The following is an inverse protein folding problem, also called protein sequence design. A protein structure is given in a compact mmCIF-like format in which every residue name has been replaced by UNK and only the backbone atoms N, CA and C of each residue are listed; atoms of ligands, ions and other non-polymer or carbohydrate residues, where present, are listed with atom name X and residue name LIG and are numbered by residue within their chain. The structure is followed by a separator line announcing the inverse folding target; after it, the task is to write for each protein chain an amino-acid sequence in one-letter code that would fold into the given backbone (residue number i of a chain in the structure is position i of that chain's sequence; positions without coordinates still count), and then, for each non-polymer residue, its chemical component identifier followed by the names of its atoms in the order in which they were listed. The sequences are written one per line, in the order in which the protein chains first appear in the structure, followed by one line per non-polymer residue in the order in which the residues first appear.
data_IF_643532040663
#
_entry.id   IF_643532040663
#
_cell.length_a   1.000
_cell.length_b   1.000
_cell.length_c   1.000
_cell.angle_alpha   90.00
_cell.angle_beta   90.00
_cell.angle_gamma   90.00
#
_symmetry.space_group_name_H-M   'P 1'
#
loop_
_entity.id
_entity.type
_entity.pdbx_description
1 polymer ?
#
# COMPACT_ATOMS: atom_id res chain seq x y z
N UNK A 1 1.19 -13.63 -10.23
CA UNK A 1 0.62 -12.65 -10.00
C UNK A 1 -1.07 -13.26 -9.75
N UNK A 2 -1.47 -12.82 -7.93
CA UNK A 2 -2.78 -13.58 -7.80
C UNK A 2 -3.64 -12.49 -7.82
N UNK A 3 -5.27 -12.30 -8.27
CA UNK A 3 -6.05 -11.60 -8.33
C UNK A 3 -7.05 -12.06 -7.73
N UNK A 4 -7.53 -11.48 -6.30
CA UNK A 4 -8.72 -11.70 -5.63
C UNK A 4 -10.05 -10.84 -5.78
N UNK A 5 -11.41 -11.44 -5.62
CA UNK A 5 -12.31 -10.24 -6.67
C UNK A 5 -13.17 -10.33 -4.95
N UNK A 6 -13.71 -9.55 -4.14
CA UNK A 6 -14.46 -9.62 -3.01
C UNK A 6 -15.58 -8.98 -3.03
N UNK A 7 -16.45 -9.03 -1.95
CA UNK A 7 -17.30 -8.10 -2.36
C UNK A 7 -16.93 -6.86 -1.94
N UNK A 8 -18.49 -5.36 -2.39
CA UNK A 8 -17.85 -3.89 -2.54
C UNK A 8 -17.57 -3.85 -1.34
N UNK A 9 -16.16 -2.53 -0.96
CA UNK A 9 -15.84 -2.13 -0.22
C UNK A 9 -15.04 -3.36 1.02
N UNK A 10 -14.55 -4.00 0.61
CA UNK A 10 -13.72 -5.32 1.75
C UNK A 10 -12.52 -5.79 1.27
N UNK A 11 -11.86 -5.19 -0.01
CA UNK A 11 -10.48 -5.57 -0.12
C UNK A 11 -9.73 -5.07 1.10
N UNK A 12 -9.87 -3.50 1.89
CA UNK A 12 -9.02 -3.41 3.24
C UNK A 12 -9.47 -4.67 4.50
N UNK A 13 -10.51 -4.87 4.21
CA UNK A 13 -10.27 -6.11 5.45
C UNK A 13 -9.51 -7.21 4.54
N UNK A 14 -9.68 -7.63 3.61
CA UNK A 14 -8.95 -8.86 2.98
C UNK A 14 -7.68 -8.58 3.08
N UNK A 15 -7.18 -7.70 3.03
CA UNK A 15 -5.88 -7.13 2.88
C UNK A 15 -5.40 -7.24 4.56
N UNK A 16 -6.42 -6.86 5.65
CA UNK A 16 -5.87 -7.03 7.01
C UNK A 16 -5.88 -8.76 7.74
N UNK A 17 -6.45 -9.14 7.08
CA UNK A 17 -6.64 -10.81 7.30
C UNK A 17 -4.86 -11.27 6.85
N UNK A 18 -5.07 -11.04 5.66
CA UNK A 18 -3.69 -11.17 4.94
C UNK A 18 -2.59 -10.64 5.76
N UNK A 19 -2.22 -9.76 6.20
CA UNK A 19 -1.16 -9.30 6.35
C UNK A 19 -1.36 -9.80 7.85
N UNK A 20 -1.96 -10.21 8.65
CA UNK A 20 -2.63 -10.74 9.89
C UNK A 20 -1.99 -12.23 9.94
N UNK A 21 -2.28 -13.08 9.01
CA UNK A 21 -1.60 -14.25 8.48
C UNK A 21 -0.56 -14.56 8.61
N UNK A 22 0.17 -13.60 7.67
CA UNK A 22 1.66 -13.26 7.67
C UNK A 22 2.40 -12.94 8.45
N UNK A 23 2.15 -12.02 9.78
CA UNK A 23 2.79 -11.80 11.17
C UNK A 23 2.44 -13.79 11.95
N UNK A 24 1.48 -13.79 11.81
CA UNK A 24 1.24 -15.11 12.75
C UNK A 24 2.27 -16.24 12.05
N UNK A 25 2.22 -16.66 10.59
CA UNK A 25 3.26 -17.33 9.81
C UNK A 25 4.76 -16.97 10.17
N UNK A 26 5.03 -15.89 10.19
CA UNK A 26 6.54 -15.54 10.49
C UNK A 26 6.85 -15.82 11.35
N UNK A 27 6.04 -14.90 12.42
CA UNK A 27 6.26 -15.25 14.31
C UNK A 27 7.92 -14.88 14.60
N UNK A 28 7.29 -13.56 14.44
CA UNK A 28 8.70 -12.40 14.29
C UNK A 28 8.46 -11.59 16.19
N UNK A 29 10.11 -12.46 15.99
CA UNK A 29 10.99 -12.15 17.64
C UNK A 29 11.73 -10.70 17.21
N UNK A 30 12.18 -10.09 18.79
CA UNK A 30 13.45 -9.44 18.84
C UNK A 30 14.58 -9.33 17.43
N UNK A 31 14.93 -10.73 17.51
CA UNK A 31 16.18 -11.09 16.30
C UNK A 31 15.84 -10.93 14.78
N UNK A 32 14.30 -11.54 14.66
CA UNK A 32 13.84 -11.85 13.46
C UNK A 32 12.54 -10.67 13.35
N UNK A 33 13.04 -9.35 12.93
CA UNK A 33 11.34 -8.77 12.55
C UNK A 33 10.70 -9.07 11.52
N UNK A 34 8.97 -8.58 11.10
CA UNK A 34 8.57 -8.78 10.13
C UNK A 34 8.52 -7.49 9.74
N UNK A 35 8.91 -7.14 8.42
CA UNK A 35 9.25 -5.75 7.40
C UNK A 35 7.88 -5.40 6.55
N UNK A 36 7.07 -4.56 6.78
CA UNK A 36 5.90 -4.23 6.25
C UNK A 36 5.93 -2.77 5.73
N UNK A 37 5.73 -2.87 4.31
CA UNK A 37 5.60 -1.42 3.68
C UNK A 37 4.09 -1.16 3.59
N UNK A 38 3.73 0.45 3.88
CA UNK A 38 2.05 0.84 4.41
C UNK A 38 2.25 1.65 3.48
N UNK A 39 0.84 1.93 2.49
CA UNK A 39 0.27 3.33 2.01
C UNK A 39 -0.64 4.15 2.81
N UNK A 40 -0.85 5.11 2.22
CA UNK A 40 -1.91 6.20 2.55
C UNK A 40 -3.06 6.34 2.34
N UNK A 41 -3.80 7.08 2.37
CA UNK A 41 -5.00 7.14 1.55
C UNK A 41 -6.12 6.59 2.06
N UNK A 42 -7.44 6.61 1.09
CA UNK A 42 -8.95 6.05 1.63
C UNK A 42 -8.90 4.63 1.88
N UNK A 43 -8.63 4.03 1.01
CA UNK A 43 -8.39 2.66 0.99
C UNK A 43 -8.00 1.45 2.04
N UNK A 44 -6.91 2.27 2.50
CA UNK A 44 -6.16 1.40 3.57
C UNK A 44 -6.73 2.02 4.92
N UNK A 45 -8.04 2.80 5.22
CA UNK A 45 -8.22 3.13 6.36
C UNK A 45 -8.95 2.01 7.39
N UNK A 46 -9.82 0.95 6.49
CA UNK A 46 -10.68 0.30 6.49
C UNK A 46 -9.86 -1.01 6.97
N UNK A 47 -8.85 -1.28 6.29
CA UNK A 47 -7.52 -2.67 6.67
C UNK A 47 -6.70 -1.88 7.77
N UNK A 48 -6.69 -0.96 8.20
CA UNK A 48 -6.25 -0.01 9.29
C UNK A 48 -6.93 -0.44 10.83
N UNK A 49 -9.01 -0.20 10.90
CA UNK A 49 -9.11 -0.26 11.55
C UNK A 49 -9.19 -1.70 12.06
N UNK A 50 -9.23 -2.53 10.84
CA UNK A 50 -9.29 -3.83 11.28
C UNK A 50 -7.81 -4.74 12.08
N UNK A 51 -6.60 -4.01 11.81
CA UNK A 51 -5.50 -4.47 12.20
C UNK A 51 -5.39 -4.47 13.50
N UNK A 52 -5.84 -3.10 13.49
CA UNK A 52 -6.14 -2.47 14.80
C UNK A 52 -6.80 -2.89 16.10
N UNK A 53 -7.85 -3.98 15.55
CA UNK A 53 -9.25 -4.63 15.64
C UNK A 53 -8.50 -5.86 16.15
N UNK A 54 -8.11 -6.45 15.33
CA UNK A 54 -6.91 -7.87 15.52
C UNK A 54 -5.61 -7.81 16.66
N UNK A 55 -4.62 -6.35 17.24
CA UNK A 55 -4.26 -6.50 17.65
C UNK A 55 -4.74 -5.84 19.21
N UNK A 56 -5.55 -5.41 19.51
CA UNK A 56 -6.41 -4.73 20.86
C UNK A 56 -7.02 -6.95 21.18
N UNK A 57 -7.49 -7.55 20.38
CA UNK A 57 -7.78 -8.68 20.72
C UNK A 57 -7.13 -9.60 20.69
N UNK A 58 -5.54 -9.38 20.53
CA UNK A 58 -4.76 -10.24 20.94
C UNK A 58 -4.00 -11.15 19.86
N UNK A 59 -4.77 -11.37 18.22
CA UNK A 59 -4.62 -12.09 17.43
C UNK A 59 -3.80 -12.02 16.50
N UNK A 60 -3.00 -10.69 16.85
CA UNK A 60 -1.38 -10.23 16.12
C UNK A 60 -0.64 -9.28 17.17
N UNK A 61 0.56 -9.03 17.36
CA UNK A 61 1.23 -8.04 17.77
C UNK A 61 2.12 -7.15 16.63
N UNK A 62 2.41 -6.24 16.75
CA UNK A 62 2.83 -5.17 16.17
C UNK A 62 4.42 -5.02 16.66
N UNK A 63 4.83 -5.64 18.11
CA UNK A 63 5.98 -5.24 18.89
C UNK A 63 7.13 -5.56 18.33
N UNK A 64 7.19 -6.93 17.28
CA UNK A 64 8.50 -6.96 16.60
C UNK A 64 8.30 -6.98 15.30
N UNK A 65 7.32 -5.67 14.62
CA UNK A 65 7.50 -5.54 13.31
C UNK A 65 8.51 -4.16 12.86
N UNK A 66 8.70 -3.91 12.05
CA UNK A 66 9.19 -2.68 11.57
C UNK A 66 8.07 -1.97 9.99
N UNK A 67 8.12 -0.76 10.06
CA UNK A 67 7.17 -0.41 9.04
C UNK A 67 8.06 0.81 8.29
N UNK A 68 7.70 0.55 6.70
CA UNK A 68 8.52 1.88 5.92
C UNK A 68 6.95 2.41 5.06
N UNK A 69 6.54 3.72 5.39
CA UNK A 69 5.47 3.93 4.52
C UNK A 69 6.30 4.73 3.55
N UNK A 70 5.65 4.63 2.12
CA UNK A 70 5.55 4.49 0.48
C UNK A 70 6.23 6.02 0.27
N UNK A 71 5.72 6.75 0.87
CA UNK A 71 5.69 8.42 0.57
C UNK A 71 5.54 9.33 1.64
N UNK A 72 5.93 10.50 1.38
CA UNK A 72 5.39 11.70 2.36
C UNK A 72 5.21 13.18 1.44
N UNK A 73 4.54 13.88 1.74
CA UNK A 73 4.24 15.07 0.97
C UNK A 73 5.65 16.33 1.14
N UNK A 74 6.49 16.82 0.13
CA UNK A 74 7.66 17.59 0.39
C UNK A 74 7.02 18.88 1.05
N UNK A 75 7.63 19.57 1.96
CA UNK A 75 7.62 20.96 2.96
C UNK A 75 5.85 20.69 3.87
N UNK A 76 5.70 19.63 4.13
CA UNK A 76 4.71 19.81 4.98
C UNK A 76 5.13 19.01 6.62
N UNK A 77 5.23 19.84 7.22
CA UNK A 77 5.84 19.16 8.61
C UNK A 77 5.04 18.06 9.45
N UNK A 78 6.04 17.35 10.28
CA UNK A 78 4.89 16.31 10.91
C UNK A 78 3.55 16.63 11.77
N UNK A 79 3.78 17.49 12.33
CA UNK A 79 2.21 17.85 12.85
C UNK A 79 0.87 18.63 11.80
N UNK A 80 1.74 18.61 11.03
CA UNK A 80 0.78 19.17 9.09
C UNK A 80 -0.52 17.69 9.50
N UNK A 81 -2.20 18.40 9.62
CA UNK A 81 -3.05 16.96 9.72
C UNK A 81 -3.20 16.59 8.05
N UNK A 82 -2.30 16.76 7.08
CA UNK A 82 -2.24 16.46 5.78
C UNK A 82 -0.68 15.47 5.19
N UNK A 83 -0.43 15.83 6.55
CA UNK A 83 1.19 14.90 6.53
C UNK A 83 0.99 13.90 6.43
N UNK A 84 1.46 12.63 5.75
CA UNK A 84 1.18 11.12 5.91
C UNK A 84 1.90 10.82 7.56
N UNK A 85 2.70 11.30 7.63
CA UNK A 85 3.27 11.02 8.99
C UNK A 85 2.17 11.14 10.49
N UNK A 86 1.39 12.03 10.21
CA UNK A 86 0.64 12.76 10.85
C UNK A 86 -0.85 11.88 10.89
N UNK A 87 -0.82 11.08 9.15
CA UNK A 87 -2.26 10.17 9.24
C UNK A 87 -1.78 9.05 9.75
N UNK A 88 -0.98 8.59 9.54
CA UNK A 88 -0.32 7.08 9.75
C UNK A 88 -0.27 7.35 11.32
N UNK A 89 0.34 8.01 12.29
CA UNK A 89 -0.25 8.49 13.80
C UNK A 89 -1.97 8.13 14.31
N UNK A 90 -2.61 8.96 13.28
CA UNK A 90 -3.87 9.27 14.15
C UNK A 90 -4.87 8.02 13.53
N UNK A 91 -4.28 7.13 12.46
CA UNK A 91 -5.23 6.51 12.33
C UNK A 91 -4.82 5.14 12.44
N UNK A 92 -3.00 4.64 12.67
CA UNK A 92 -2.32 3.49 12.92
C UNK A 92 -1.61 3.05 14.01
N UNK A 93 -0.90 4.13 14.30
CA UNK A 93 0.45 3.87 15.07
C UNK A 93 0.16 4.05 16.72
N UNK A 94 -0.58 5.24 16.93
CA UNK A 94 -0.81 5.17 17.96
C UNK A 94 -2.09 4.29 18.68
N UNK A 95 -2.66 3.36 18.08
CA UNK A 95 -3.49 2.41 18.59
C UNK A 95 -3.15 1.44 18.65
N UNK A 96 -1.26 0.56 18.44
CA UNK A 96 -1.37 -0.77 18.41
C UNK A 96 -0.10 -0.53 19.28
N UNK A 97 0.71 -2.20 19.80
CA UNK A 97 2.07 -2.21 19.90
C UNK A 97 2.92 -2.27 19.58
N UNK A 98 2.91 -1.13 18.53
CA UNK A 98 4.33 -1.09 17.56
C UNK A 98 5.58 -0.55 18.71
N UNK A 99 6.44 -0.55 18.33
CA UNK A 99 7.35 0.15 18.85
C UNK A 99 7.99 1.36 17.86
N UNK A 100 7.53 2.56 18.51
CA UNK A 100 7.97 4.20 17.89
C UNK A 100 9.41 4.04 16.78
N UNK A 101 10.15 3.35 17.28
CA UNK A 101 11.67 3.34 16.81
C UNK A 101 11.71 2.31 16.03
N UNK A 102 10.78 1.27 15.70
CA UNK A 102 10.53 0.79 14.14
C UNK A 102 9.49 1.48 13.25
N UNK A 103 9.23 2.63 13.33
CA UNK A 103 8.50 3.10 12.19
C UNK A 103 9.11 4.04 11.22
N UNK A 104 9.46 3.77 9.98
CA UNK A 104 9.95 4.48 8.97
C UNK A 104 9.19 5.65 8.21
N UNK A 105 9.09 6.30 8.32
CA UNK A 105 8.49 7.49 7.69
C UNK A 105 9.66 8.58 6.86
N UNK A 106 9.54 8.77 5.30
CA UNK A 106 10.08 9.63 4.81
C UNK A 106 10.52 10.83 5.24
N UNK A 107 11.14 11.71 5.75
CA UNK A 107 11.25 13.12 6.14
C UNK A 107 11.05 14.51 4.56
N UNK A 108 9.14 15.15 4.83
CA UNK A 108 9.40 15.78 3.72
C UNK A 108 10.02 17.47 4.38
N UNK A 109 10.40 17.32 5.14
CA UNK A 109 11.26 18.76 5.58
C UNK A 109 12.77 18.54 5.87
N UNK A 110 13.39 17.46 5.08
CA UNK A 110 14.68 17.29 5.05
C UNK A 110 15.51 18.10 4.16
N UNK A 111 16.59 19.11 4.49
CA UNK A 111 17.37 19.89 4.21
C UNK A 111 17.89 18.99 2.90
N UNK A 112 17.95 17.96 2.42
CA UNK A 112 18.93 17.24 1.34
C UNK A 112 17.80 15.66 1.07
N UNK A 113 17.07 16.02 0.19
CA UNK A 113 15.88 15.37 0.03
C UNK A 113 16.47 13.62 -0.81
N UNK A 114 17.90 14.30 -1.98
CA UNK A 114 18.49 12.77 -2.22
C UNK A 114 19.21 11.97 -0.69
N UNK A 115 19.74 12.94 0.05
CA UNK A 115 20.55 12.17 1.09
C UNK A 115 19.65 11.65 2.14
N UNK A 116 18.12 12.14 2.09
CA UNK A 116 17.35 11.67 2.38
C UNK A 116 16.58 10.44 1.81
N UNK A 117 16.20 10.26 0.80
CA UNK A 117 15.98 9.09 -0.03
C UNK A 117 17.10 7.80 -0.09
N UNK A 118 18.33 8.26 -0.12
CA UNK A 118 19.39 7.60 -0.14
C UNK A 118 19.65 6.56 1.27
N UNK A 119 19.28 7.31 2.47
CA UNK A 119 19.15 6.73 4.04
C UNK A 119 18.03 5.76 3.94
N UNK A 120 16.97 6.33 3.35
CA UNK A 120 15.86 5.28 3.52
C UNK A 120 15.74 3.98 2.72
N UNK A 121 16.76 3.92 1.73
CA UNK A 121 16.95 2.60 1.00
C UNK A 121 17.96 1.99 1.81
N UNK A 122 18.92 2.71 1.96
CA UNK A 122 19.61 2.22 3.14
C UNK A 122 19.25 1.14 4.39
N UNK A 123 18.54 2.10 4.64
CA UNK A 123 18.02 1.33 6.53
C UNK A 123 16.95 -0.34 5.65
N UNK A 124 16.14 0.37 4.57
CA UNK A 124 15.46 -0.99 3.87
C UNK A 124 16.76 -2.42 3.70
N UNK A 125 17.67 -1.74 3.20
CA UNK A 125 18.48 -3.00 3.18
C UNK A 125 18.85 -3.23 4.31
N UNK A 126 19.54 -2.60 5.24
CA UNK A 126 19.72 -3.11 6.68
C UNK A 126 18.81 -4.15 7.39
N UNK A 127 17.83 -3.78 6.81
CA UNK A 127 16.63 -4.69 8.10
C UNK A 127 16.43 -6.16 6.89
N UNK A 128 17.02 -6.40 6.07
CA UNK A 128 16.74 -7.28 5.28
C UNK A 128 15.93 -7.28 4.08
N UNK A 129 15.87 -6.24 3.93
CA UNK A 129 14.39 -5.98 2.78
C UNK A 129 12.60 -5.44 3.53
N UNK A 130 12.19 -5.36 2.40
CA UNK A 130 10.92 -5.70 3.38
C UNK A 130 10.08 -6.84 2.87
N UNK A 131 9.14 -7.68 3.83
CA UNK A 131 8.38 -8.81 3.64
C UNK A 131 7.20 -9.13 2.94
N UNK A 132 6.12 -7.65 3.20
CA UNK A 132 5.24 -7.28 2.52
C UNK A 132 5.08 -5.78 2.26
N UNK A 133 5.11 -5.79 1.07
CA UNK A 133 4.87 -3.96 0.67
C UNK A 133 3.04 -4.10 0.03
N UNK A 134 2.41 -3.17 0.86
CA UNK A 134 1.07 -2.68 0.84
C UNK A 134 1.01 -1.44 -0.27
N UNK A 135 0.11 -1.92 -0.69
CA UNK A 135 -0.15 -0.60 -1.71
C UNK A 135 -1.88 -0.18 -1.84
N UNK A 136 -1.73 0.86 -2.73
CA UNK A 136 -3.58 0.96 -3.58
C UNK A 136 -2.95 1.65 -4.32
N UNK A 137 -3.93 2.19 -5.72
CA UNK A 137 -3.41 2.46 -7.33
C UNK A 137 -4.20 3.61 -7.12
N UNK A 138 -3.53 4.60 -7.74
CA UNK A 138 -3.93 5.71 -8.88
C UNK A 138 -4.88 5.73 -9.76
N UNK A 139 -6.13 6.50 -9.93
CA UNK A 139 -7.12 6.32 -11.48
C UNK A 139 -6.21 6.13 -12.74
N UNK A 140 -4.98 7.09 -12.70
CA UNK A 140 -4.26 6.75 -13.74
C UNK A 140 -3.48 5.49 -13.80
N UNK A 141 -3.29 4.76 -12.81
CA UNK A 141 -2.71 3.10 -12.79
C UNK A 141 -1.21 3.57 -11.91
N UNK A 142 -1.27 4.67 -11.10
CA UNK A 142 0.49 4.93 -10.70
C UNK A 142 0.14 4.07 -8.98
N UNK A 143 0.95 3.59 -8.68
CA UNK A 143 1.64 2.94 -7.24
C UNK A 143 2.34 3.80 -6.27
N UNK A 144 2.23 4.07 -5.08
CA UNK A 144 2.58 5.77 -4.76
C UNK A 144 2.84 6.52 -5.45
N UNK A 145 3.55 7.42 -5.21
CA UNK A 145 3.30 8.53 -6.37
C UNK A 145 4.71 8.36 -7.26
N UNK A 146 4.52 7.02 -8.07
CA UNK A 146 5.03 6.54 -9.22
C UNK A 146 4.44 6.80 -10.44
N UNK A 147 3.88 7.92 -10.76
CA UNK A 147 3.69 9.27 -12.16
C UNK A 147 3.50 7.84 -13.34
N UNK A 148 2.70 8.34 -14.16
CA UNK A 148 2.60 7.46 -15.56
C UNK A 148 4.35 8.08 -16.10
N UNK A 149 4.81 7.35 -16.66
CA UNK A 149 6.17 7.29 -17.25
C UNK A 149 7.35 6.54 -16.54
N UNK A 150 6.88 7.00 -15.05
CA UNK A 150 7.74 6.27 -14.68
C UNK A 150 8.61 4.98 -14.91
N UNK A 151 9.86 4.51 -14.05
CA UNK A 151 10.88 4.20 -14.80
C UNK A 151 10.31 2.96 -13.70
N UNK A 152 10.48 1.30 -14.28
CA UNK A 152 10.32 0.26 -13.56
C UNK A 152 11.61 0.16 -12.61
N UNK A 153 12.62 0.79 -13.04
CA UNK A 153 13.88 0.72 -12.18
C UNK A 153 14.46 1.51 -11.18
N UNK A 154 12.90 2.77 -11.03
CA UNK A 154 13.03 4.02 -10.12
C UNK A 154 13.31 3.35 -8.53
N UNK A 155 14.03 4.36 -8.25
CA UNK A 155 14.23 4.32 -6.55
C UNK A 155 13.40 4.67 -5.74
N UNK A 156 13.71 5.41 -4.18
CA UNK A 156 12.87 6.50 -3.68
C UNK A 156 13.89 7.49 -3.94
N UNK A 157 12.85 8.78 -4.32
CA UNK A 157 13.40 10.00 -4.80
C UNK A 157 11.80 11.05 -4.48
N UNK A 158 12.35 12.06 -4.64
CA UNK A 158 11.47 13.08 -4.90
C UNK A 158 11.17 13.04 -6.25
N UNK A 159 9.67 13.49 -6.14
CA UNK A 159 8.67 13.23 -7.72
C UNK A 159 7.51 14.18 -7.74
N UNK A 160 7.59 15.14 -8.75
CA UNK A 160 6.87 16.40 -8.69
C UNK A 160 5.52 15.26 -9.14
N UNK A 161 4.32 16.07 -8.59
CA UNK A 161 3.07 15.84 -8.61
C UNK A 161 2.54 16.18 -9.90
N UNK A 162 1.57 14.85 -11.15
CA UNK A 162 0.98 16.03 -11.58
C UNK A 162 -0.39 16.54 -11.29
N UNK A 163 -0.67 17.32 -12.25
CA UNK A 163 -2.22 18.09 -12.20
C UNK A 163 -3.01 17.44 -11.56
N UNK A 164 -3.32 16.16 -12.29
CA UNK A 164 -4.44 16.03 -11.74
C UNK A 164 -4.28 14.87 -10.57
N UNK A 165 -2.87 14.48 -9.98
CA UNK A 165 -2.70 13.83 -8.88
C UNK A 165 -2.80 15.35 -7.76
N UNK A 166 -2.58 16.40 -7.79
CA UNK A 166 -2.84 17.62 -7.59
C UNK A 166 -4.34 18.26 -6.82
N UNK A 167 -5.32 17.91 -8.50
CA UNK A 167 -7.03 18.19 -8.10
C UNK A 167 -6.92 17.13 -7.44
N UNK A 168 -6.81 15.73 -7.97
CA UNK A 168 -7.15 14.63 -6.93
C UNK A 168 -7.23 14.83 -5.21
N UNK A 169 -6.22 15.55 -4.69
CA UNK A 169 -5.50 15.43 -3.71
C UNK A 169 -6.10 16.83 -2.74
N UNK A 170 -6.49 17.90 -3.76
CA UNK A 170 -7.12 18.67 -3.15
C UNK A 170 -8.21 18.55 -2.38
N UNK A 171 -9.05 17.45 -2.60
CA UNK A 171 -10.36 17.34 -1.26
C UNK A 171 -9.68 17.06 0.25
N UNK A 172 -8.63 16.80 0.09
CA UNK A 172 -7.79 16.76 1.76
C UNK A 172 -7.36 18.29 2.35
N UNK A 173 -7.36 19.06 0.98
CA UNK A 173 -7.04 20.44 1.31
C UNK A 173 -8.15 21.54 1.21
N UNK A 174 -9.48 20.80 1.49
CA UNK A 174 -10.78 21.93 1.50
C UNK A 174 -10.69 22.24 0.08
N UNK A 175 -10.34 21.64 -0.50
CA UNK A 175 -10.94 21.89 -2.17
C UNK A 175 -9.86 22.55 -2.98
N UNK A 176 -8.54 23.31 -2.08
CA UNK A 176 -7.88 23.95 -2.42
C UNK A 176 -6.44 23.80 -2.82
N UNK A 177 -6.93 23.62 -4.43
CA UNK A 177 -5.45 23.08 -4.79
C UNK A 177 -3.92 23.91 -4.92
N UNK A 178 -4.17 25.50 -4.34
CA UNK A 178 -2.73 25.74 -4.14
C UNK A 178 -2.53 25.18 -2.87
N UNK A 179 -3.52 24.75 -1.97
CA UNK A 179 -2.41 24.08 -0.60
C UNK A 179 -1.79 22.76 -0.41
N UNK A 180 -2.13 22.01 -1.83
CA UNK A 180 -1.48 21.06 -2.19
C UNK A 180 -0.19 21.07 -2.49
N UNK A 181 1.08 20.09 -1.49
CA UNK A 181 2.29 20.44 -2.42
C UNK A 181 2.47 19.67 -3.44
N UNK A 182 3.76 20.65 -3.94
CA UNK A 182 3.49 19.96 -5.83
C UNK A 182 4.41 18.83 -5.92
N UNK A 183 5.73 18.31 -4.92
CA UNK A 183 6.55 17.22 -4.70
C UNK A 183 5.78 16.43 -3.43
N UNK A 184 6.30 15.03 -3.58
CA UNK A 184 6.21 14.17 -2.76
C UNK A 184 7.99 13.23 -2.44
N UNK A 185 7.93 12.97 -1.64
CA UNK A 185 8.98 11.90 -1.51
C UNK A 185 8.76 10.44 -1.28
N UNK A 186 8.98 9.68 -2.51
CA UNK A 186 8.55 8.69 -2.89
C UNK A 186 8.89 7.31 -3.09
N UNK A 187 8.72 6.20 -2.59
CA UNK A 187 9.65 5.18 -3.10
C UNK A 187 9.21 4.60 -4.51
N UNK A 188 10.54 4.21 -5.13
CA UNK A 188 10.40 3.67 -6.28
C UNK A 188 9.76 2.51 -6.65
N UNK A 189 9.25 2.35 -8.12
CA UNK A 189 8.57 1.20 -8.67
C UNK A 189 10.00 0.00 -8.45
N UNK A 190 10.70 -0.09 -8.69
CA UNK A 190 12.13 -1.38 -8.36
C UNK A 190 11.95 -1.38 -6.69
N UNK A 191 12.17 -0.23 -5.30
CA UNK A 191 11.81 -0.65 -4.25
C UNK A 191 10.95 -1.38 -3.95
N UNK A 192 9.47 -0.91 -4.34
CA UNK A 192 8.09 -1.89 -4.35
C UNK A 192 8.65 -3.58 -4.63
N UNK A 193 9.03 -3.44 -6.35
CA UNK A 193 9.08 -4.65 -6.50
C UNK A 193 10.30 -5.46 -5.83
N UNK A 194 10.77 -5.23 -5.33
CA UNK A 194 11.63 -5.81 -4.43
C UNK A 194 11.69 -6.08 -3.34
N UNK A 195 10.61 -6.04 -2.73
CA UNK A 195 9.85 -6.61 -1.85
C UNK A 195 9.63 -8.10 -2.05
N UNK A 196 9.80 -9.34 -0.89
CA UNK A 196 8.87 -10.01 -1.01
C UNK A 196 8.07 -10.31 -1.29
N UNK A 197 6.66 -9.84 -0.94
CA UNK A 197 5.75 -10.19 -1.69
C UNK A 197 5.23 -8.53 -1.50
N UNK A 198 4.27 -8.49 -2.64
CA UNK A 198 3.61 -7.11 -3.11
C UNK A 198 2.41 -7.29 -2.77
N UNK A 199 1.05 -6.50 -2.15
CA UNK A 199 -0.25 -6.82 -2.13
C UNK A 199 -0.92 -5.38 -2.49
N UNK A 200 -1.71 -5.18 -3.24
CA UNK A 200 -2.47 -4.18 -4.18
C UNK A 200 -3.78 -4.37 -3.67
N UNK A 201 -4.45 -3.33 -3.17
CA UNK A 201 -5.84 -2.68 -2.46
C UNK A 201 -6.80 -2.31 -4.21
N UNK A 202 -7.56 -2.48 -4.52
CA UNK A 202 -8.73 -1.66 -5.54
C UNK A 202 -9.89 -2.26 -5.34
N UNK A 203 -10.32 -0.83 -4.87
CA UNK A 203 -11.75 -0.37 -4.55
C UNK A 203 -12.34 0.91 -5.58
N UNK A 204 -13.44 0.67 -5.83
CA UNK A 204 -14.50 1.44 -6.61
C UNK A 204 -14.04 1.30 -8.04
N UNK A 205 -15.07 1.70 -8.51
CA UNK A 205 -15.81 1.71 -10.14
C UNK A 205 -14.36 2.92 -11.18
N UNK A 206 -14.18 3.99 -10.02
CA UNK A 206 -12.95 5.39 -10.58
C UNK A 206 -12.20 4.29 -10.58
N UNK A 207 -11.44 3.08 -10.65
CA UNK A 207 -10.44 2.26 -10.29
C UNK A 207 -10.23 1.06 -11.74
N UNK A 208 -11.58 1.11 -12.15
CA UNK A 208 -11.72 0.20 -13.17
C UNK A 208 -10.58 -0.37 -14.18
N UNK A 209 -10.45 1.17 -14.41
CA UNK A 209 -9.17 1.27 -16.08
C UNK A 209 -8.19 0.95 -15.64
N UNK A 210 -7.75 1.28 -14.38
CA UNK A 210 -6.35 0.81 -13.81
C UNK A 210 -6.11 -0.66 -13.51
N UNK A 211 -7.34 -1.03 -13.09
CA UNK A 211 -7.19 -2.18 -12.45
C UNK A 211 -7.25 -3.27 -14.22
N UNK A 212 -7.60 -3.15 -14.74
CA UNK A 212 -8.06 -3.58 -16.38
C UNK A 212 -6.25 -3.63 -16.98
N UNK A 213 -5.60 -2.37 -16.85
CA UNK A 213 -4.34 -1.85 -17.36
C UNK A 213 -3.46 -2.87 -16.45
N UNK A 214 -3.71 -2.98 -15.23
CA UNK A 214 -3.09 -3.98 -14.71
C UNK A 214 -2.94 -5.15 -14.87
N UNK A 215 -4.22 -5.52 -15.22
CA UNK A 215 -4.56 -7.40 -15.38
C UNK A 215 -4.38 -7.91 -16.99
N UNK A 216 -4.79 -7.28 -17.61
CA UNK A 216 -4.84 -7.71 -18.87
C UNK A 216 -4.55 -7.09 -20.25
N UNK A 217 -3.76 -5.78 -19.73
CA UNK A 217 -2.91 -5.58 -20.49
C UNK A 217 -1.08 -5.33 -20.61
N UNK A 218 -0.55 -5.26 -21.18
CA UNK A 218 0.82 -5.42 -21.66
C UNK A 218 1.56 -4.84 -20.74
N UNK A 219 2.94 -5.09 -19.96
CA UNK A 219 3.48 -4.18 -18.84
C UNK A 219 3.81 -3.12 -19.78
N UNK A 220 3.59 -1.57 -18.91
CA UNK A 220 3.57 -0.45 -19.95
C UNK A 220 4.45 0.84 -18.28
N UNK A 221 4.96 1.37 -18.72
CA UNK A 221 5.24 2.26 -18.00
C UNK A 221 4.17 3.52 -17.83
N UNK A 222 3.29 3.84 -18.63
CA UNK A 222 2.29 4.52 -18.52
C UNK A 222 1.03 3.97 -17.41
N UNK A 223 0.97 2.84 -16.77
CA UNK A 223 0.84 2.71 -15.86
C UNK A 223 1.31 1.26 -14.79
N UNK A 224 2.07 2.15 -13.84
CA UNK A 224 2.87 1.56 -13.05
C UNK A 224 2.58 0.47 -12.31
N UNK A 225 1.21 0.08 -12.08
CA UNK A 225 0.48 -0.91 -11.65
C UNK A 225 1.04 -2.29 -12.38
N UNK A 226 1.53 -2.00 -13.93
CA UNK A 226 1.29 -3.38 -14.30
C UNK A 226 2.75 -3.95 -14.41
N UNK A 227 3.68 -3.00 -13.71
CA UNK A 227 4.79 -3.93 -13.17
C UNK A 227 4.91 -4.98 -12.27
N UNK A 228 3.64 -5.03 -11.81
CA UNK A 228 2.89 -6.46 -10.68
C UNK A 228 3.28 -7.77 -11.86
N UNK A 229 3.13 -7.78 -12.73
CA UNK A 229 2.83 -8.36 -13.92
C UNK A 229 4.59 -9.54 -13.63
N UNK A 230 5.22 -8.59 -13.58
CA UNK A 230 6.79 -8.96 -13.33
C UNK A 230 7.31 -9.19 -11.94
N UNK A 231 6.29 -9.84 -11.03
CA UNK A 231 6.54 -10.06 -9.19
C UNK A 231 5.76 -11.32 -8.90
N UNK A 232 6.88 -12.12 -8.44
CA UNK A 232 6.35 -13.65 -8.49
C UNK A 232 5.25 -13.64 -7.57
N UNK A 233 5.70 -12.96 -6.32
CA UNK A 233 4.26 -13.04 -5.41
C UNK A 233 3.54 -11.96 -5.33
N UNK A 234 2.79 -11.29 -6.67
CA UNK A 234 2.39 -10.24 -6.33
C UNK A 234 1.08 -10.70 -6.21
N UNK A 235 -0.14 -9.70 -5.56
CA UNK A 235 -1.39 -9.87 -4.89
C UNK A 235 -2.11 -8.91 -5.24
N UNK A 236 -3.28 -8.58 -6.37
CA UNK A 236 -4.28 -7.72 -6.33
C UNK A 236 -5.27 -8.39 -5.94
N UNK A 237 -6.07 -7.12 -4.76
CA UNK A 237 -7.27 -7.61 -4.11
C UNK A 237 -8.44 -6.41 -4.85
N UNK A 238 -9.04 -6.48 -5.30
CA UNK A 238 -9.86 -5.39 -5.53
C UNK A 238 -11.96 -6.06 -5.20
N UNK A 239 -12.45 -4.85 -5.79
CA UNK A 239 -13.81 -4.98 -5.14
C UNK A 239 -14.66 -5.27 -6.59
N UNK A 240 -15.62 -5.87 -6.52
CA UNK A 240 -16.25 -6.09 -7.62
C UNK A 240 -16.81 -4.88 -8.51
N UNK A 241 -16.78 -3.35 -7.91
CA UNK A 241 -17.06 -2.29 -8.49
C UNK A 241 -15.71 -1.64 -9.36
N UNK A 242 -14.33 -1.91 -8.91
CA UNK A 242 -13.06 -1.75 -9.57
C UNK A 242 -12.50 -2.80 -10.32
N UNK A 243 -13.65 -4.30 -10.73
CA UNK A 243 -13.78 -4.84 -11.70
C UNK A 243 -14.71 -4.53 -12.99
N UNK A 244 -15.67 -3.45 -13.34
CA UNK A 244 -16.38 -2.96 -13.75
C UNK A 244 -15.67 -2.84 -15.78
N UNK A 245 -14.50 -2.77 -15.84
CA UNK A 245 -13.66 -2.54 -17.15
C UNK A 245 -12.68 -4.20 -17.33
N UNK A 246 -12.99 -5.47 -16.30
CA UNK A 246 -12.59 -6.21 -17.11
C UNK A 246 -13.03 -7.39 -18.07
N UNK A 247 -12.45 -8.10 -18.45
CA UNK A 247 -13.42 -9.18 -19.47
C UNK A 247 -14.22 -10.06 -19.01
N UNK A 248 -15.21 -10.49 -18.96
CA UNK A 248 -16.00 -11.28 -18.29
C UNK A 248 -15.25 -12.74 -18.02
N UNK A 249 -14.64 -12.90 -18.90
CA UNK A 249 -13.90 -14.44 -19.14
C UNK A 249 -12.80 -14.51 -18.16
N UNK A 250 -12.00 -12.99 -17.62
CA UNK A 250 -10.93 -12.79 -16.84
C UNK A 250 -11.11 -13.27 -15.61
N UNK A 251 -12.63 -12.42 -15.21
CA UNK A 251 -13.32 -11.71 -14.06
C UNK A 251 -13.73 -13.41 -13.57
N UNK A 252 -14.05 -14.27 -14.48
CA UNK A 252 -14.82 -15.84 -14.18
C UNK A 252 -13.54 -16.43 -13.97
N UNK A 253 -12.17 -16.65 -14.45
CA UNK A 253 -10.96 -17.28 -14.32
C UNK A 253 -10.58 -17.58 -12.83
N UNK A 254 -10.71 -15.85 -12.67
CA UNK A 254 -9.68 -16.18 -11.15
C UNK A 254 -11.06 -15.89 -10.27
N UNK A 255 -12.19 -15.81 -10.31
CA UNK A 255 -12.93 -16.07 -9.42
C UNK A 255 -12.96 -18.04 -9.28
N UNK A 256 -12.75 -17.86 -10.21
CA UNK A 256 -12.73 -19.81 -10.00
C UNK A 256 -11.54 -20.30 -9.32
N UNK A 257 -10.21 -19.94 -9.45
CA UNK A 257 -9.67 -20.05 -9.22
C UNK A 257 -8.90 -19.32 -7.41
N UNK A 258 -9.72 -18.68 -7.13
CA UNK A 258 -9.80 -18.01 -6.29
C UNK A 258 -10.82 -18.43 -5.00
N UNK A 259 -11.41 -19.33 -5.71
CA UNK A 259 -12.91 -19.41 -4.58
C UNK A 259 -12.79 -19.62 -3.21
N UNK A 260 -12.09 -19.90 -2.67
CA UNK A 260 -11.75 -20.51 -1.19
C UNK A 260 -10.86 -18.94 -0.45
N UNK A 261 -11.19 -18.11 -1.43
CA UNK A 261 -10.01 -16.77 -0.61
C UNK A 261 -10.99 -15.57 -0.66
N UNK A 262 -12.60 -15.37 -1.81
CA UNK A 262 -12.45 -14.33 -1.63
C UNK A 262 -14.09 -14.72 -0.47
N UNK A 263 -14.01 -14.88 0.00
CA UNK A 263 -15.41 -15.06 1.15
C UNK A 263 -14.60 -14.21 2.38
N UNK A 264 -14.55 -12.89 3.03
CA UNK A 264 -13.32 -12.38 3.79
C UNK A 264 -14.19 -13.17 5.20
N UNK A 265 -15.34 -12.77 5.39
CA UNK A 265 -15.90 -13.33 6.62
C UNK A 265 -15.72 -14.55 7.25
N UNK A 266 -15.71 -16.23 6.14
CA UNK A 266 -15.28 -17.22 6.21
C UNK A 266 -13.46 -16.93 6.57
N UNK A 267 -13.02 -16.09 6.18
CA UNK A 267 -11.57 -16.16 6.30
C UNK A 267 -11.41 -15.55 7.96
N UNK A 268 -12.00 -14.66 8.19
CA UNK A 268 -12.14 -13.76 9.50
C UNK A 268 -12.55 -15.02 10.15
N UNK A 269 -13.73 -15.67 10.13
CA UNK A 269 -13.92 -16.78 11.49
C UNK A 269 -12.58 -17.65 11.65
N UNK A 270 -11.89 -18.03 10.14
CA UNK A 270 -10.41 -18.94 10.48
C UNK A 270 -9.43 -18.17 10.89
N UNK A 271 -9.21 -17.15 11.08
CA UNK A 271 -8.33 -16.28 11.95
C UNK A 271 -8.53 -16.75 13.39
N UNK A 272 -10.01 -16.45 13.90
CA UNK A 272 -10.06 -16.85 15.52
C UNK A 272 -10.28 -17.92 16.07
N UNK A 273 -9.90 -19.04 15.15
CA UNK A 273 -10.35 -20.49 15.13
C UNK A 273 -8.57 -21.30 15.81
N UNK A 274 -7.79 -20.67 15.56
CA UNK A 274 -6.37 -20.74 16.41
C UNK A 274 -6.53 -20.17 17.58
#
# INVERSE_FOLDING_TARGET
MRFIVTANKRAGDWGAIYIAKKIKEFNPSPEKKFVLGLPTGSTPLQMYKKLIQFNKEGIISFKNVITFNMDEYVGLPKTHPQSYHYYMYNNFFNHIDIDKENVNILNGMAKNYKEECKKYEEKILEVGGIDLFLGGVGVDGHIAFNEPGSSFKSRTREKQLTEDTIIANSRFFNNDITKVPQSALTVGVSTIMDAKEVLIMVEGNNKARALHMGIEEGINHMWTISALQLHEKAIIVADEDACAELKVATYKYYKDIEKKNYNVDKLIENLYKK
#
